data_IF_450965760717
#
_entry.id   IF_450965760717
#
_cell.length_a   1.000
_cell.length_b   1.000
_cell.length_c   1.000
_cell.angle_alpha   90.00
_cell.angle_beta   90.00
_cell.angle_gamma   90.00
#
_symmetry.space_group_name_H-M   'P 1'
#
loop_
_entity.id
_entity.type
_entity.pdbx_description
1 polymer ?
#
# COMPACT_ATOMS: atom_id res chain seq x y z
N UNK A 1 4.70 15.24 -21.40
CA UNK A 1 3.92 13.33 -21.90
C UNK A 1 4.14 13.07 -20.97
N UNK A 2 3.71 11.68 -21.20
CA UNK A 2 3.31 10.21 -19.87
C UNK A 2 4.42 9.62 -20.76
N UNK A 3 5.79 9.48 -19.90
CA UNK A 3 6.91 8.87 -19.97
C UNK A 3 6.79 7.33 -19.76
N UNK A 4 5.71 7.01 -19.74
CA UNK A 4 5.72 5.46 -19.80
C UNK A 4 4.94 4.81 -21.30
N UNK A 5 5.38 4.06 -22.08
CA UNK A 5 4.84 3.13 -22.82
C UNK A 5 3.83 2.42 -22.67
N UNK A 6 2.59 2.88 -23.18
CA UNK A 6 1.09 2.38 -23.65
C UNK A 6 1.34 0.86 -23.31
N UNK A 7 1.68 0.26 -24.05
CA UNK A 7 1.75 -0.76 -24.82
C UNK A 7 2.81 -1.41 -23.26
N UNK A 8 3.41 -1.17 -23.10
CA UNK A 8 4.44 -1.84 -21.27
C UNK A 8 3.67 -1.74 -20.30
N UNK A 9 3.06 -0.55 -20.35
CA UNK A 9 2.23 -0.02 -19.19
C UNK A 9 0.56 -1.07 -18.93
N UNK A 10 -0.01 -1.54 -20.38
CA UNK A 10 -1.20 -2.23 -20.38
C UNK A 10 -0.20 -4.08 -20.12
N UNK A 11 0.52 -4.35 -20.17
CA UNK A 11 1.08 -5.46 -20.30
C UNK A 11 1.68 -5.74 -18.97
N UNK A 12 2.35 -5.06 -18.25
CA UNK A 12 2.05 -4.72 -16.47
C UNK A 12 1.32 -5.17 -16.03
N UNK A 13 0.00 -4.03 -15.67
CA UNK A 13 -1.20 -4.36 -15.42
C UNK A 13 -1.41 -5.69 -15.83
N UNK A 14 -1.79 -5.93 -16.57
CA UNK A 14 -2.03 -7.58 -17.31
C UNK A 14 -1.53 -8.37 -16.35
N UNK A 15 -0.52 -8.63 -16.82
CA UNK A 15 0.69 -9.92 -16.04
C UNK A 15 0.22 -9.90 -14.33
N UNK A 16 0.15 -8.70 -13.81
CA UNK A 16 -0.29 -8.49 -11.92
C UNK A 16 -2.03 -9.37 -11.87
N UNK A 17 -2.98 -8.97 -13.03
CA UNK A 17 -3.87 -8.91 -12.96
C UNK A 17 -4.64 -10.77 -13.43
N UNK A 18 -3.86 -11.03 -14.52
CA UNK A 18 -4.00 -12.07 -15.34
C UNK A 18 -4.10 -13.35 -13.92
N UNK A 19 -2.92 -13.10 -12.81
CA UNK A 19 -2.83 -14.27 -11.73
C UNK A 19 -4.17 -14.03 -10.58
N UNK A 20 -4.80 -13.01 -10.63
CA UNK A 20 -6.03 -13.23 -10.03
C UNK A 20 -6.95 -13.62 -10.46
N UNK A 21 -7.54 -13.45 -12.07
CA UNK A 21 -8.54 -14.02 -13.22
C UNK A 21 -8.29 -15.54 -13.03
N UNK A 22 -6.83 -15.96 -13.20
CA UNK A 22 -6.92 -17.68 -13.68
C UNK A 22 -6.96 -18.35 -12.69
N UNK A 23 -6.84 -17.60 -11.29
CA UNK A 23 -6.34 -18.75 -9.66
C UNK A 23 -7.19 -17.96 -9.02
N UNK A 24 -8.27 -18.75 -8.46
CA UNK A 24 -9.14 -18.77 -7.36
C UNK A 24 -8.11 -18.72 -5.99
N UNK A 25 -8.76 -18.10 -5.24
CA UNK A 25 -8.15 -17.74 -3.68
C UNK A 25 -6.72 -17.50 -3.60
N UNK A 26 -6.43 -17.21 -4.70
CA UNK A 26 -4.85 -16.49 -5.38
C UNK A 26 -4.48 -15.43 -3.93
N UNK A 27 -2.97 -15.32 -3.55
CA UNK A 27 -3.19 -14.52 -2.55
C UNK A 27 -2.78 -13.04 -2.62
N UNK A 28 -3.27 -12.26 -3.81
CA UNK A 28 -3.07 -10.91 -4.50
C UNK A 28 -4.68 -10.73 -4.39
N UNK A 29 -5.60 -11.68 -4.17
CA UNK A 29 -6.67 -11.24 -3.42
C UNK A 29 -6.75 -10.89 -2.17
N UNK A 30 -6.26 -11.00 -1.35
CA UNK A 30 -6.11 -10.15 -0.32
C UNK A 30 -6.02 -8.98 0.06
N UNK A 31 -5.39 -8.43 -1.14
CA UNK A 31 -5.51 -6.34 -1.01
C UNK A 31 -6.97 -6.33 -1.69
N UNK A 32 -7.73 -6.95 -2.55
CA UNK A 32 -8.94 -6.55 -2.78
C UNK A 32 -10.41 -7.14 -1.52
N UNK A 33 -9.77 -7.58 -0.63
CA UNK A 33 -10.76 -8.22 0.17
C UNK A 33 -10.78 -6.90 1.33
N UNK A 34 -9.56 -7.05 1.86
CA UNK A 34 -9.22 -5.70 2.63
C UNK A 34 -10.21 -4.35 2.29
N UNK A 35 -9.08 -3.88 1.31
CA UNK A 35 -9.92 -2.59 0.57
C UNK A 35 -11.52 -2.70 -0.09
N UNK A 36 -12.09 -3.84 -0.15
CA UNK A 36 -13.13 -3.60 -0.42
C UNK A 36 -14.19 -3.72 0.51
N UNK A 37 -13.65 -4.17 2.30
CA UNK A 37 -13.89 -4.28 3.25
C UNK A 37 -14.07 -2.99 3.85
N UNK A 38 -12.97 -2.46 4.18
CA UNK A 38 -13.06 -0.58 4.39
C UNK A 38 -13.85 -0.01 3.79
N UNK A 39 -13.79 0.14 2.23
CA UNK A 39 -14.43 1.14 1.52
C UNK A 39 -16.13 0.63 1.50
N UNK A 40 -16.32 -0.40 1.81
CA UNK A 40 -17.82 -0.33 2.03
C UNK A 40 -18.41 0.19 3.40
N UNK A 41 -17.61 -0.39 4.47
CA UNK A 41 -17.98 -0.29 5.70
C UNK A 41 -17.25 1.18 6.49
N UNK A 42 -16.88 1.90 5.91
CA UNK A 42 -16.34 3.19 6.68
C UNK A 42 -16.95 4.03 7.12
N UNK A 43 -18.29 3.49 6.97
CA UNK A 43 -19.48 4.52 8.01
C UNK A 43 -19.77 3.51 9.03
N UNK A 44 -19.67 2.56 9.55
CA UNK A 44 -19.55 1.84 10.31
C UNK A 44 -18.80 0.43 10.38
N UNK A 45 -17.66 0.31 11.07
CA UNK A 45 -16.35 -0.64 10.95
C UNK A 45 -16.89 -1.18 11.95
N UNK A 46 -16.62 -2.17 11.89
CA UNK A 46 -16.95 -3.79 12.51
C UNK A 46 -14.53 -3.74 12.74
N UNK A 47 -14.39 -2.95 13.99
CA UNK A 47 -12.86 -2.64 14.46
C UNK A 47 -12.04 -4.60 14.24
N UNK A 48 -12.64 -5.46 14.74
CA UNK A 48 -12.70 -6.68 15.00
C UNK A 48 -12.31 -7.27 13.26
N UNK A 49 -13.09 -7.51 12.96
CA UNK A 49 -13.16 -8.05 11.23
C UNK A 49 -12.03 -7.21 9.98
N UNK A 50 -12.13 -5.94 10.57
CA UNK A 50 -11.13 -4.92 10.02
C UNK A 50 -9.76 -5.04 10.17
N UNK A 51 -9.58 -5.80 11.62
CA UNK A 51 -8.08 -5.65 12.29
C UNK A 51 -7.30 -6.83 11.46
N UNK A 52 -8.81 -8.27 11.54
CA UNK A 52 -8.60 -9.60 10.41
C UNK A 52 -8.10 -9.32 8.90
N UNK A 53 -8.69 -8.63 8.41
CA UNK A 53 -9.06 -8.20 6.88
C UNK A 53 -7.44 -7.62 6.90
N UNK A 54 -6.85 -6.75 7.45
CA UNK A 54 -5.55 -6.08 7.39
C UNK A 54 -4.96 -6.96 8.02
N UNK A 55 -4.49 -7.51 9.24
CA UNK A 55 -3.58 -8.91 9.57
C UNK A 55 -3.31 -9.38 8.05
N UNK A 56 -4.47 -10.64 7.42
CA UNK A 56 -4.70 -11.35 6.03
C UNK A 56 -3.72 -10.56 5.06
N UNK A 57 -3.98 -9.39 4.79
CA UNK A 57 -3.27 -8.47 3.71
C UNK A 57 -1.73 -8.36 4.13
N UNK A 58 -1.47 -8.07 5.02
CA UNK A 58 -0.21 -7.83 5.48
C UNK A 58 0.48 -8.45 5.29
N UNK A 59 -0.14 -10.17 6.20
CA UNK A 59 0.71 -11.40 6.24
C UNK A 59 0.99 -12.04 4.29
N UNK A 60 -0.12 -11.91 3.72
CA UNK A 60 0.04 -12.10 2.48
C UNK A 60 0.88 -11.41 1.22
N UNK A 61 1.37 -10.18 1.85
CA UNK A 61 2.31 -9.32 1.52
C UNK A 61 3.60 -9.45 2.39
N UNK A 62 3.90 -10.51 2.84
CA UNK A 62 4.96 -10.47 3.43
C UNK A 62 5.76 -9.58 4.76
N UNK A 63 4.38 -8.97 5.20
CA UNK A 63 4.68 -8.38 6.52
C UNK A 63 4.65 -8.83 8.29
N UNK A 64 4.52 -10.47 8.29
CA UNK A 64 4.62 -11.32 9.38
C UNK A 64 5.34 -12.00 8.58
N UNK A 65 6.63 -11.76 8.53
CA UNK A 65 8.12 -12.66 8.74
C UNK A 65 8.82 -12.68 10.00
N UNK A 66 9.62 -13.58 9.94
CA UNK A 66 10.43 -13.51 11.73
C UNK A 66 11.82 -12.52 11.80
N UNK A 67 11.81 -11.15 10.90
CA UNK A 67 12.40 -10.24 11.05
C UNK A 67 11.09 -9.19 11.60
N UNK A 68 9.82 -9.11 11.07
CA UNK A 68 8.68 -8.36 11.71
C UNK A 68 8.65 -8.41 13.52
N UNK A 69 8.15 -7.15 13.74
CA UNK A 69 7.49 -7.28 15.26
C UNK A 69 6.45 -7.59 15.56
N UNK A 70 5.34 -7.44 14.13
CA UNK A 70 4.39 -8.06 14.07
C UNK A 70 3.77 -9.56 14.26
N UNK A 71 5.13 -10.36 13.65
CA UNK A 71 4.96 -12.02 14.32
C UNK A 71 4.40 -12.45 15.39
N UNK A 72 4.72 -11.30 16.55
CA UNK A 72 4.71 -11.56 17.90
C UNK A 72 3.67 -11.15 18.35
N UNK A 73 2.62 -10.76 17.94
CA UNK A 73 0.83 -10.73 18.08
C UNK A 73 0.43 -11.25 16.88
N UNK A 74 -1.06 -10.76 17.42
CA UNK A 74 -2.61 -11.57 16.72
C UNK A 74 -2.61 -10.54 15.78
N UNK A 75 -3.51 -10.58 15.53
CA UNK A 75 -4.72 -9.19 14.40
C UNK A 75 -5.04 -8.61 14.82
N UNK A 76 -5.18 -8.34 16.45
CA UNK A 76 -6.14 -7.22 17.30
C UNK A 76 -4.67 -6.43 17.35
N UNK A 77 -4.06 -6.37 17.32
CA UNK A 77 -3.04 -5.17 17.06
C UNK A 77 -3.56 -3.77 16.59
N UNK A 78 -4.40 -4.18 15.66
CA UNK A 78 -4.54 -3.30 14.64
C UNK A 78 -6.14 -2.37 15.26
N UNK A 79 -6.46 -2.53 16.46
CA UNK A 79 -7.78 -2.12 16.58
C UNK A 79 -7.63 -0.88 17.11
N UNK A 80 -6.62 -0.44 18.04
CA UNK A 80 -6.39 1.34 18.65
C UNK A 80 -6.08 2.06 17.30
N UNK A 81 -5.33 1.87 16.65
CA UNK A 81 -4.89 2.60 15.42
C UNK A 81 -5.61 2.61 14.44
N UNK A 82 -7.06 1.14 14.12
CA UNK A 82 -8.36 1.29 13.20
C UNK A 82 -8.92 2.51 13.55
N UNK A 83 -9.41 2.66 15.03
CA UNK A 83 -10.12 3.45 15.61
C UNK A 83 -9.97 5.02 15.47
N UNK A 84 -8.93 5.60 15.18
CA UNK A 84 -7.99 6.74 15.38
C UNK A 84 -7.92 7.08 13.87
N UNK A 85 -7.77 6.15 13.18
CA UNK A 85 -7.10 6.35 11.74
C UNK A 85 -8.14 6.36 10.66
N UNK A 86 -9.49 5.54 10.96
CA UNK A 86 -10.45 5.91 10.52
C UNK A 86 -11.31 7.48 9.94
N UNK A 87 -10.99 8.27 11.35
CA UNK A 87 -11.37 9.23 11.26
C UNK A 87 -10.88 10.26 10.28
N UNK A 88 -9.79 9.84 9.60
CA UNK A 88 -9.33 10.66 8.53
C UNK A 88 -9.86 10.43 7.34
N UNK A 89 -10.28 11.30 6.65
CA UNK A 89 -11.38 11.11 5.54
C UNK A 89 -9.97 11.26 3.68
N UNK A 90 -9.45 10.31 3.89
CA UNK A 90 -8.74 10.03 2.56
C UNK A 90 -9.32 9.27 1.71
N UNK A 91 -10.33 8.69 1.34
CA UNK A 91 -11.21 8.16 0.48
C UNK A 91 -11.62 8.88 -0.83
N UNK A 92 -10.91 8.45 -2.06
CA UNK A 92 -10.85 8.83 -2.88
C UNK A 92 -10.25 10.82 -3.26
N UNK A 93 -9.35 10.78 -2.29
CA UNK A 93 -8.59 11.77 -2.35
C UNK A 93 -7.10 11.94 -2.36
N UNK A 94 -6.84 13.02 -2.93
CA UNK A 94 -4.77 13.42 -3.37
C UNK A 94 -4.74 13.79 -2.38
N UNK A 95 -4.47 13.80 -0.82
CA UNK A 95 -4.32 14.60 0.13
C UNK A 95 -3.07 14.16 1.01
N UNK A 96 -1.85 15.17 0.70
CA UNK A 96 -0.62 14.73 1.54
C UNK A 96 -0.21 15.15 3.25
N UNK A 97 -1.35 16.25 3.42
CA UNK A 97 -1.58 16.93 4.25
C UNK A 97 -2.48 15.21 5.32
N UNK A 98 -3.05 15.01 5.36
CA UNK A 98 -3.88 13.70 5.25
C UNK A 98 -3.45 12.25 5.61
N UNK A 99 -2.70 12.06 4.79
CA UNK A 99 -1.63 11.17 4.61
C UNK A 99 -0.30 11.26 5.51
N UNK A 100 -0.31 12.52 5.97
CA UNK A 100 0.95 12.92 6.85
C UNK A 100 0.27 12.69 8.72
N UNK A 101 -0.69 12.44 8.37
CA UNK A 101 -2.02 12.66 9.89
C UNK A 101 -2.22 10.98 9.95
N UNK A 102 -2.08 10.60 9.19
CA UNK A 102 -2.31 8.74 9.14
C UNK A 102 -0.85 8.60 9.44
N UNK A 103 0.12 8.80 8.87
CA UNK A 103 1.47 8.61 8.75
C UNK A 103 1.46 7.98 10.44
N UNK A 104 1.44 9.50 11.14
CA UNK A 104 1.52 10.15 12.92
C UNK A 104 1.00 8.86 13.14
N UNK A 105 -0.49 8.54 13.18
CA UNK A 105 -1.68 7.77 13.72
C UNK A 105 -0.48 6.26 13.69
N UNK A 106 0.01 5.98 12.55
CA UNK A 106 0.33 4.24 12.05
C UNK A 106 1.30 4.23 13.11
N UNK A 107 2.66 5.53 13.09
CA UNK A 107 3.81 5.24 13.72
C UNK A 107 3.69 5.35 14.98
N UNK A 108 2.66 6.15 15.27
CA UNK A 108 1.97 6.06 17.15
C UNK A 108 2.40 5.08 17.85
N UNK A 109 0.61 4.28 17.00
CA UNK A 109 0.31 3.05 18.14
C UNK A 109 0.81 2.12 17.28
N UNK A 110 1.42 1.69 16.02
CA UNK A 110 2.78 0.67 16.64
C UNK A 110 3.90 0.22 17.05
N UNK A 111 4.75 1.45 17.11
CA UNK A 111 5.70 1.68 18.06
C UNK A 111 5.73 1.14 19.10
N UNK A 112 4.67 1.32 20.08
CA UNK A 112 4.60 0.65 21.12
C UNK A 112 4.60 -0.67 21.23
N UNK A 113 4.07 -1.22 19.93
CA UNK A 113 4.05 -2.79 20.31
C UNK A 113 5.23 -3.65 19.38
N UNK A 114 6.37 -2.67 18.80
CA UNK A 114 7.70 -2.67 18.50
C UNK A 114 8.58 -2.70 19.37
N UNK A 115 8.40 -1.53 20.31
CA UNK A 115 9.27 -1.14 20.96
C UNK A 115 9.34 -2.13 22.85
N UNK A 116 7.77 -2.76 22.79
CA UNK A 116 8.22 -3.49 23.66
C UNK A 116 8.65 -5.23 23.50
N UNK A 117 8.66 -5.47 22.48
CA UNK A 117 9.03 -6.85 21.90
C UNK A 117 11.10 -6.28 21.85
N UNK A 118 11.19 -5.11 21.43
CA UNK A 118 12.65 -4.68 21.75
C UNK A 118 13.45 -4.43 23.62
N UNK A 119 12.84 -4.61 24.43
CA UNK A 119 12.84 -4.61 25.51
C UNK A 119 13.28 -5.80 25.83
N UNK A 120 12.53 -7.08 25.49
CA UNK A 120 12.61 -8.42 25.60
C UNK A 120 14.04 -9.11 25.19
N UNK A 121 14.79 -8.39 24.25
CA UNK A 121 15.45 -8.47 23.22
C UNK A 121 17.23 -7.56 23.39
N UNK A 122 17.53 -8.04 24.61
CA UNK A 122 19.08 -6.72 25.10
C UNK A 122 19.98 -7.76 24.28
N UNK A 123 20.03 -6.65 22.57
CA UNK A 123 21.36 -6.43 22.61
C UNK A 123 20.88 -5.41 21.16
N UNK A 124 21.59 -4.68 20.48
CA UNK A 124 22.40 -4.55 19.28
C UNK A 124 21.33 -3.91 18.46
N UNK A 125 20.80 -2.61 18.36
CA UNK A 125 20.98 -2.11 16.76
C UNK A 125 20.31 -0.63 17.01
N UNK A 126 20.78 0.53 17.70
CA UNK A 126 20.21 2.07 18.48
C UNK A 126 20.05 2.41 17.35
N UNK A 127 20.68 2.62 15.98
CA UNK A 127 20.28 3.43 15.09
C UNK A 127 19.05 3.85 13.83
N UNK A 128 18.07 2.07 14.28
CA UNK A 128 17.15 1.74 13.36
C UNK A 128 16.02 1.83 13.95
N UNK A 129 15.77 1.97 15.49
CA UNK A 129 14.68 1.39 16.63
C UNK A 129 13.17 2.37 17.02
N UNK A 130 13.61 3.45 16.59
CA UNK A 130 12.26 4.20 17.13
C UNK A 130 11.34 4.69 15.70
N UNK A 131 10.97 4.24 14.35
CA UNK A 131 10.26 3.82 13.58
C UNK A 131 9.80 2.90 13.13
N UNK A 132 8.66 3.28 12.48
CA UNK A 132 7.56 1.93 12.07
C UNK A 132 8.43 2.25 10.11
N UNK A 133 8.42 0.79 9.84
CA UNK A 133 9.15 1.32 8.38
C UNK A 133 8.30 1.63 7.33
N UNK A 134 8.40 2.72 6.42
CA UNK A 134 7.81 3.37 5.43
C UNK A 134 7.10 2.33 4.48
N UNK A 135 7.46 1.03 4.60
CA UNK A 135 6.73 0.00 3.55
C UNK A 135 5.71 -0.54 4.33
N UNK A 136 5.70 -0.56 5.89
CA UNK A 136 4.62 -1.24 6.51
C UNK A 136 3.29 0.02 6.54
N UNK A 137 3.92 0.79 6.59
CA UNK A 137 2.94 2.18 6.90
C UNK A 137 2.30 2.44 5.92
N UNK A 138 2.79 2.67 4.41
CA UNK A 138 2.39 2.65 3.22
C UNK A 138 1.53 1.26 2.83
N UNK A 139 1.76 0.00 3.13
CA UNK A 139 0.87 -0.80 3.05
C UNK A 139 -0.15 -0.88 3.65
N UNK A 140 -0.09 -0.35 4.47
CA UNK A 140 -1.32 -0.30 5.88
C UNK A 140 -2.43 0.93 4.60
N UNK A 141 -2.03 2.08 4.31
CA UNK A 141 -2.38 3.25 3.74
C UNK A 141 -3.35 2.57 2.10
N UNK A 142 -1.88 2.24 1.95
CA UNK A 142 -2.47 0.75 0.31
C UNK A 142 -3.63 -0.15 0.86
N UNK A 143 -3.94 -0.92 1.92
CA UNK A 143 -4.89 -1.64 1.83
C UNK A 143 -6.13 -1.24 2.66
N UNK A 144 -6.23 -0.21 3.01
CA UNK A 144 -6.94 0.67 3.89
C UNK A 144 -7.69 1.84 2.79
N UNK A 145 -7.32 2.85 2.60
CA UNK A 145 -7.73 3.51 1.50
C UNK A 145 -7.02 3.59 0.09
N UNK A 146 -6.02 2.98 -0.54
CA UNK A 146 -5.36 2.74 -1.79
C UNK A 146 -5.12 4.11 -2.27
N UNK A 147 -4.82 4.86 -1.13
CA UNK A 147 -4.40 6.45 -1.13
C UNK A 147 -2.50 6.30 -1.43
N UNK A 148 -1.65 5.36 -1.82
CA UNK A 148 -0.42 5.45 -1.53
C UNK A 148 -0.03 3.45 -2.46
N UNK A 149 1.19 3.97 -3.10
CA UNK A 149 1.44 2.68 -3.20
C UNK A 149 2.54 2.00 -2.56
N UNK A 150 2.96 0.83 -2.63
CA UNK A 150 3.29 0.55 -1.42
C UNK A 150 4.76 0.54 -0.24
N UNK A 151 5.70 1.51 -1.19
CA UNK A 151 7.01 1.55 -1.37
C UNK A 151 7.66 0.75 -1.13
N UNK A 152 7.47 -0.83 -1.39
CA UNK A 152 8.12 -2.28 -1.36
C UNK A 152 9.33 -1.68 -2.08
N UNK A 153 10.11 -2.81 -1.65
CA UNK A 153 11.38 -3.26 -2.78
C UNK A 153 11.31 -3.32 -4.26
N UNK A 154 9.82 -4.29 -4.61
CA UNK A 154 9.86 -4.11 -5.84
C UNK A 154 9.09 -2.69 -6.58
N UNK A 155 7.89 -1.88 -5.93
CA UNK A 155 7.89 -0.61 -6.39
C UNK A 155 8.65 0.16 -6.62
N UNK A 156 9.30 0.25 -5.29
CA UNK A 156 11.24 1.15 -5.47
C UNK A 156 11.85 0.83 -6.78
N UNK A 157 12.08 -0.40 -7.17
CA UNK A 157 13.23 -0.88 -8.19
C UNK A 157 12.40 -0.63 -9.48
N UNK A 158 11.10 -0.49 -9.76
CA UNK A 158 10.37 -0.32 -10.71
C UNK A 158 10.20 1.17 -10.63
N UNK A 159 9.98 2.14 -9.87
CA UNK A 159 10.07 3.87 -9.60
C UNK A 159 11.53 3.80 -10.41
N UNK A 160 12.64 3.38 -9.51
CA UNK A 160 14.11 3.62 -10.25
C UNK A 160 14.97 2.88 -11.75
N UNK A 161 13.99 1.94 -12.09
CA UNK A 161 14.00 1.55 -13.86
C UNK A 161 13.48 2.90 -14.42
N UNK A 162 12.66 3.21 -13.92
CA UNK A 162 11.41 4.04 -14.76
C UNK A 162 12.32 5.39 -14.49
N UNK A 163 12.74 6.31 -13.64
CA UNK A 163 13.74 7.23 -13.66
C UNK A 163 15.04 7.15 -14.81
N UNK A 164 15.25 6.10 -15.22
CA UNK A 164 17.07 5.99 -15.63
C UNK A 164 16.77 6.75 -16.75
N UNK A 165 15.41 6.88 -17.51
CA UNK A 165 14.62 7.48 -18.98
C UNK A 165 14.02 8.47 -19.13
N UNK A 166 13.52 9.16 -17.79
CA UNK A 166 12.46 10.05 -17.77
C UNK A 166 12.99 10.73 -16.28
N UNK A 167 12.20 11.86 -16.02
CA UNK A 167 12.24 13.03 -14.91
C UNK A 167 12.04 12.09 -13.61
N UNK A 168 13.00 12.54 -12.63
CA UNK A 168 13.22 11.88 -11.49
C UNK A 168 12.56 11.97 -10.71
N UNK A 169 11.00 11.42 -10.25
CA UNK A 169 10.74 10.94 -9.27
C UNK A 169 11.71 10.51 -8.03
N UNK A 170 11.56 11.15 -6.47
CA UNK A 170 12.28 10.75 -5.56
C UNK A 170 11.65 9.07 -5.50
N UNK A 171 12.38 8.42 -4.91
CA UNK A 171 12.51 6.55 -4.86
C UNK A 171 12.33 6.23 -3.24
N UNK A 172 12.41 7.39 -2.37
CA UNK A 172 11.95 7.31 -0.84
C UNK A 172 10.62 7.95 -1.01
N UNK A 173 9.64 7.25 0.18
CA UNK A 173 8.29 7.47 0.73
C UNK A 173 8.44 9.37 0.97
N UNK A 174 8.39 10.30 0.39
CA UNK A 174 8.12 11.48 1.12
C UNK A 174 6.91 12.31 -0.18
N UNK A 175 6.87 13.69 0.13
CA UNK A 175 5.65 14.24 -0.39
C UNK A 175 5.87 14.46 -1.58
N UNK A 176 7.17 14.56 -2.10
CA UNK A 176 7.71 14.79 -3.97
C UNK A 176 7.42 13.81 -4.60
N UNK A 177 7.78 12.32 -3.57
CA UNK A 177 7.41 11.48 -4.41
C UNK A 177 6.33 10.98 -4.76
N UNK A 178 5.46 11.39 -3.63
CA UNK A 178 3.97 10.93 -3.82
C UNK A 178 3.16 12.04 -5.06
N UNK A 179 3.83 13.13 -4.91
CA UNK A 179 3.66 14.50 -6.40
C UNK A 179 3.67 13.85 -7.37
N UNK A 180 4.78 13.93 -7.72
CA UNK A 180 5.89 13.21 -8.74
C UNK A 180 5.05 11.72 -9.29
N UNK A 181 4.02 10.78 -8.55
CA UNK A 181 3.18 9.78 -8.72
C UNK A 181 2.29 10.40 -9.21
N UNK A 182 1.32 11.20 -8.50
CA UNK A 182 0.09 11.75 -9.32
C UNK A 182 0.07 12.47 -10.29
N UNK A 183 1.40 13.66 -10.46
CA UNK A 183 1.75 14.05 -11.77
C UNK A 183 1.72 12.84 -12.86
N UNK A 184 2.60 11.76 -12.59
CA UNK A 184 2.88 10.80 -13.75
C UNK A 184 1.23 9.90 -13.66
N UNK A 185 0.25 9.88 -13.32
CA UNK A 185 -1.00 9.04 -13.33
C UNK A 185 -1.30 10.01 -14.25
N UNK A 186 -1.87 11.36 -14.10
CA UNK A 186 -2.13 12.66 -14.64
C UNK A 186 -1.90 12.48 -16.11
N UNK A 187 -0.15 12.61 -16.33
CA UNK A 187 -0.07 12.23 -17.89
C UNK A 187 -0.63 11.07 -18.48
N UNK A 188 -0.55 10.29 -17.94
CA UNK A 188 -1.00 8.78 -18.28
C UNK A 188 -2.18 8.79 -18.63
N UNK A 189 -3.38 9.22 -17.88
CA UNK A 189 -4.81 9.42 -17.89
C UNK A 189 -4.95 10.84 -19.59
N UNK A 190 -3.81 11.81 -19.70
CA UNK A 190 -4.41 12.76 -20.59
C UNK A 190 -3.80 12.40 -21.96
N UNK A 191 -2.84 11.51 -21.71
CA UNK A 191 -1.94 10.53 -22.72
C UNK A 191 -2.30 9.27 -23.59
N UNK A 192 -3.24 8.59 -22.83
CA UNK A 192 -3.97 7.13 -23.06
C UNK A 192 -5.06 7.39 -22.16
N UNK A 193 -6.50 5.98 -22.29
CA UNK A 193 -7.39 5.88 -21.80
C UNK A 193 -6.70 4.86 -20.44
N UNK A 194 -6.62 5.56 -19.09
CA UNK A 194 -6.15 4.97 -17.89
C UNK A 194 -7.08 3.74 -17.50
N UNK A 195 -6.69 2.89 -17.04
CA UNK A 195 -7.70 1.45 -17.12
C UNK A 195 -8.76 1.50 -16.02
N UNK A 196 -9.66 1.30 -15.92
CA UNK A 196 -10.83 1.33 -14.68
C UNK A 196 -11.01 -0.55 -14.81
N UNK A 197 -10.69 -1.21 -13.50
CA UNK A 197 -10.11 -2.10 -13.45
C UNK A 197 -11.21 -2.51 -12.34
N UNK A 198 -12.72 -3.34 -11.92
CA UNK A 198 -13.51 -3.34 -10.97
C UNK A 198 -12.43 -4.96 -10.59
N UNK A 199 -13.30 -4.66 -9.18
CA UNK A 199 -12.40 -6.05 -8.49
C UNK A 199 -13.04 -7.55 -8.87
N UNK A 200 -12.80 -8.31 -8.63
CA UNK A 200 -12.83 -9.50 -8.81
C UNK A 200 -14.58 -10.41 -8.50
N UNK A 201 -14.58 -10.09 -7.46
CA UNK A 201 -16.05 -10.42 -6.64
C UNK A 201 -16.74 -9.40 -6.38
N UNK A 202 -16.83 -7.80 -6.45
CA UNK A 202 -17.47 -6.94 -6.78
C UNK A 202 -17.37 -5.86 -7.58
N UNK A 203 -17.88 -6.24 -8.68
CA UNK A 203 -18.23 -5.27 -10.01
C UNK A 203 -18.24 -4.26 -9.99
N UNK A 204 -18.77 -3.55 -8.91
CA UNK A 204 -18.99 -1.80 -8.27
C UNK A 204 -17.76 -0.89 -7.85
N UNK A 205 -16.99 -1.57 -7.07
CA UNK A 205 -15.36 -1.17 -6.67
C UNK A 205 -14.37 -1.12 -7.64
N UNK A 206 -13.54 -0.52 -7.90
CA UNK A 206 -12.32 -0.55 -8.91
C UNK A 206 -11.07 -0.35 -7.64
N UNK A 207 -10.35 -0.59 -8.88
CA UNK A 207 -8.67 -0.26 -8.19
C UNK A 207 -8.60 1.03 -7.98
N UNK A 208 -8.26 1.66 -7.13
CA UNK A 208 -7.63 2.99 -7.21
C UNK A 208 -6.18 3.52 -8.11
N UNK A 209 -6.14 4.90 -8.21
CA UNK A 209 -5.24 4.92 -9.47
C UNK A 209 -3.80 4.44 -8.50
N UNK A 210 -3.84 4.71 -7.87
CA UNK A 210 -2.35 4.35 -6.57
C UNK A 210 -2.15 3.32 -6.58
N UNK A 211 -3.45 2.44 -6.69
CA UNK A 211 -3.20 0.62 -6.70
C UNK A 211 -2.50 0.42 -8.00
N UNK A 212 -3.28 0.58 -9.45
CA UNK A 212 -2.56 0.49 -10.26
C UNK A 212 -1.31 1.15 -10.95
N UNK A 213 -0.94 2.00 -10.47
CA UNK A 213 0.42 2.42 -10.38
C UNK A 213 1.28 1.44 -9.73
N UNK A 214 1.03 0.86 -8.42
CA UNK A 214 1.78 0.15 -8.01
C UNK A 214 1.78 -1.45 -8.19
N UNK A 215 0.65 -1.84 -9.13
CA UNK A 215 0.98 -3.03 -10.07
C UNK A 215 1.71 -2.71 -10.64
N UNK A 216 1.92 -1.86 -11.73
CA UNK A 216 2.72 -1.14 -12.75
C UNK A 216 4.20 -1.41 -12.55
N UNK A 217 4.38 -0.47 -11.51
CA UNK A 217 5.55 -0.45 -11.03
C UNK A 217 6.25 -1.54 -10.58
N UNK A 218 5.06 -2.51 -9.29
CA UNK A 218 6.15 -3.94 -8.89
C UNK A 218 6.16 -4.98 -10.23
N UNK A 219 5.39 -4.98 -10.70
CA UNK A 219 5.89 -6.17 -11.89
C UNK A 219 7.26 -5.42 -12.45
N UNK A 220 7.52 -4.24 -12.61
CA UNK A 220 8.64 -3.78 -13.75
C UNK A 220 9.68 -3.74 -13.00
N UNK A 221 9.54 -3.84 -11.50
CA UNK A 221 11.07 -3.70 -10.51
C UNK A 221 11.03 -5.13 -10.25
N UNK A 222 9.90 -6.25 -10.45
CA UNK A 222 10.21 -7.58 -10.27
C UNK A 222 11.06 -8.05 -11.64
N UNK A 223 10.58 -7.83 -12.52
CA UNK A 223 11.09 -7.87 -13.96
C UNK A 223 13.02 -7.67 -13.92
#
# INVERSE_FOLDING_TARGET
>A
MCNIDRKQFYRNISSFHNKIKEIDNHRYLSWEHCYEYFYINRKNVDYDYASLMLSFYLASWGMYRGSSFLLHYDYQIYKIMLKELLDINLWDKQDWNQITQANKIIEEKLLLYKNNKENENNEEDKNNKNKISNTLITKILLGIFGCTPAYDRFFVNGLKKHNINNNKIPIQYCEDSYIGIIDLIDRCKSSFKFPKIPLKYNKNIYYPDMKIMDMYFWILGKE
#
